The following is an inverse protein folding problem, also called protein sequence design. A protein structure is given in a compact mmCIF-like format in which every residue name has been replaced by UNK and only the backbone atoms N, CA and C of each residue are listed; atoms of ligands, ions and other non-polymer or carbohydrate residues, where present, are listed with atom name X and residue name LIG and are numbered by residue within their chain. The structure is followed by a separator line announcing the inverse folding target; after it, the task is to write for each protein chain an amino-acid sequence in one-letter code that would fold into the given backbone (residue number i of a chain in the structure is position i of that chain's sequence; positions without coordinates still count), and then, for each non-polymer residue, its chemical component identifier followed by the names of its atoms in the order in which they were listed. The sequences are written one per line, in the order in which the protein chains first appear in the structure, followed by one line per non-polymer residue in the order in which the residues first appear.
data_IF_503719978685
#
_entry.id   IF_503719978685
#
_cell.length_a   1.000
_cell.length_b   1.000
_cell.length_c   1.000
_cell.angle_alpha   90.00
_cell.angle_beta   90.00
_cell.angle_gamma   90.00
#
_symmetry.space_group_name_H-M   'P 1'
#
loop_
_entity.id
_entity.type
_entity.pdbx_description
1 polymer ?
#
# COMPACT_ATOMS: atom_id res chain seq x y z
N UNK A 1 -24.49 14.43 5.24
CA UNK A 1 -23.72 15.75 5.42
C UNK A 1 -21.97 14.75 5.48
N UNK A 2 -20.71 15.95 4.82
CA UNK A 2 -20.09 15.50 5.30
C UNK A 2 -19.03 16.18 6.37
N UNK A 3 -18.82 15.08 7.28
CA UNK A 3 -17.85 15.45 8.75
C UNK A 3 -16.40 15.48 8.28
N UNK A 4 -15.85 16.27 8.50
CA UNK A 4 -14.55 16.81 8.63
C UNK A 4 -13.67 16.51 9.67
N UNK A 5 -12.62 15.71 9.79
CA UNK A 5 -11.70 15.61 11.07
C UNK A 5 -10.94 16.04 11.24
N UNK A 6 -10.28 17.38 12.21
CA UNK A 6 -9.44 18.17 12.57
C UNK A 6 -8.21 17.63 12.73
N UNK A 7 -7.36 16.84 11.86
CA UNK A 7 -6.02 16.55 12.27
C UNK A 7 -4.76 17.18 12.01
N UNK A 8 -3.93 17.49 12.98
CA UNK A 8 -2.76 17.97 13.32
C UNK A 8 -1.26 17.32 12.81
N UNK A 9 -0.88 17.81 12.47
CA UNK A 9 0.64 17.28 11.81
C UNK A 9 1.02 16.42 13.17
N UNK A 10 1.12 16.63 14.34
CA UNK A 10 1.24 15.35 15.62
C UNK A 10 0.58 14.31 15.40
N UNK A 11 -0.70 14.43 15.33
CA UNK A 11 -1.66 13.08 14.76
C UNK A 11 -1.10 12.79 13.80
N UNK A 12 -0.37 13.40 12.79
CA UNK A 12 -0.05 12.46 11.37
C UNK A 12 1.14 11.87 11.73
N UNK A 13 2.28 12.48 12.38
CA UNK A 13 3.41 11.93 13.09
C UNK A 13 3.19 10.64 14.37
N UNK A 14 2.25 10.84 15.01
CA UNK A 14 1.78 10.05 16.34
C UNK A 14 1.56 8.95 15.48
N UNK A 15 0.39 8.44 14.24
CA UNK A 15 0.40 7.61 13.89
C UNK A 15 1.33 6.55 12.72
N UNK A 16 2.36 7.33 12.31
CA UNK A 16 3.07 6.83 11.01
C UNK A 16 4.16 6.10 12.94
N UNK A 17 4.25 6.91 13.43
CA UNK A 17 5.27 5.85 14.56
C UNK A 17 4.60 4.82 15.32
N UNK A 18 3.05 4.58 15.79
CA UNK A 18 2.47 3.69 15.80
C UNK A 18 2.54 2.52 14.80
N UNK A 19 2.36 2.67 13.27
CA UNK A 19 2.32 1.96 12.06
C UNK A 19 3.54 1.36 12.06
N UNK A 20 4.72 2.26 12.36
CA UNK A 20 6.36 2.10 12.48
C UNK A 20 6.69 1.05 13.41
N UNK A 21 5.96 1.41 14.83
CA UNK A 21 6.46 0.18 15.61
C UNK A 21 5.61 -1.33 15.13
N UNK A 22 4.60 -1.24 14.89
CA UNK A 22 4.03 -2.50 14.83
C UNK A 22 5.08 -3.52 12.91
N UNK A 23 5.12 -2.25 12.66
CA UNK A 23 6.10 -3.08 11.21
C UNK A 23 7.36 -2.95 11.10
N UNK A 24 8.34 -2.50 12.25
CA UNK A 24 9.84 -2.56 12.63
C UNK A 24 10.22 -3.39 11.88
N UNK A 25 10.01 -4.59 12.65
CA UNK A 25 10.36 -6.50 12.02
C UNK A 25 10.56 -6.87 10.82
N UNK A 26 9.52 -5.81 9.83
CA UNK A 26 9.16 -6.74 8.66
C UNK A 26 9.36 -5.44 7.61
N UNK A 27 10.09 -4.34 7.99
CA UNK A 27 10.46 -3.21 6.61
C UNK A 27 11.57 -2.39 7.29
N UNK A 28 12.29 -3.49 5.96
CA UNK A 28 14.18 -2.97 5.75
C UNK A 28 14.21 -1.71 5.26
N UNK A 29 14.82 -0.61 6.08
CA UNK A 29 15.15 0.57 5.58
C UNK A 29 15.17 0.97 4.24
N UNK A 30 15.21 2.04 3.29
CA UNK A 30 15.87 1.85 2.26
C UNK A 30 15.51 1.07 1.02
N UNK A 31 15.11 -0.29 1.62
CA UNK A 31 15.13 -1.61 0.70
C UNK A 31 13.44 -1.94 0.29
N UNK A 32 12.65 -1.00 0.55
CA UNK A 32 11.18 -1.19 0.67
C UNK A 32 10.78 -0.55 -1.23
N UNK A 33 9.92 -1.79 -1.47
CA UNK A 33 9.23 -1.04 -3.01
C UNK A 33 7.41 -1.08 -2.71
N UNK A 34 6.89 -0.31 -2.49
CA UNK A 34 5.27 -0.02 -1.90
C UNK A 34 4.36 -0.22 -3.19
N UNK A 35 3.85 -0.80 -3.39
CA UNK A 35 2.93 -0.21 -4.64
C UNK A 35 1.64 0.33 -4.06
N UNK A 36 0.98 1.35 -4.04
CA UNK A 36 0.25 2.24 -4.19
C UNK A 36 -0.75 2.61 -5.07
N UNK A 37 -1.58 1.52 -5.04
CA UNK A 37 -2.50 1.30 -5.86
C UNK A 37 -3.99 2.44 -5.38
N UNK A 38 -3.93 2.79 -3.82
CA UNK A 38 -5.04 3.66 -3.36
C UNK A 38 -5.26 4.95 -3.52
N UNK A 39 -5.48 5.94 -3.65
CA UNK A 39 -5.66 7.38 -3.89
C UNK A 39 -5.01 7.82 -2.49
N UNK A 40 -4.19 8.65 -2.65
CA UNK A 40 -3.09 9.67 -1.61
C UNK A 40 -4.48 10.23 -0.70
N UNK A 41 -5.35 10.74 -1.57
CA UNK A 41 -6.50 11.97 -0.34
C UNK A 41 -7.26 10.60 0.77
N UNK A 42 -7.06 9.22 0.63
CA UNK A 42 -7.37 8.95 1.74
C UNK A 42 -6.55 8.95 2.26
N UNK A 43 -7.30 9.03 3.82
CA UNK A 43 -5.82 9.11 5.05
C UNK A 43 -5.31 7.74 5.09
N UNK A 44 -5.75 6.45 5.10
CA UNK A 44 -5.10 4.95 5.01
C UNK A 44 -3.77 5.39 3.97
N UNK A 45 -3.98 5.52 2.76
CA UNK A 45 -2.74 5.60 1.57
C UNK A 45 -2.07 6.48 2.24
N UNK A 46 -2.39 8.35 2.53
CA UNK A 46 -1.87 9.02 2.72
C UNK A 46 -0.95 8.56 4.02
N UNK A 47 -1.26 8.36 4.77
CA UNK A 47 -0.84 7.69 6.09
C UNK A 47 0.37 6.51 6.32
N UNK A 48 -0.43 5.11 5.31
CA UNK A 48 0.73 4.00 5.19
C UNK A 48 1.71 4.21 3.97
N UNK A 49 0.90 4.45 2.96
CA UNK A 49 2.13 4.35 1.75
C UNK A 49 2.96 5.66 1.63
N UNK A 50 2.11 6.66 1.68
CA UNK A 50 2.75 7.85 2.04
C UNK A 50 3.67 8.24 2.71
N UNK A 51 3.21 8.53 3.87
CA UNK A 51 4.02 9.03 5.13
C UNK A 51 5.09 8.22 5.81
N UNK A 52 4.53 6.96 5.91
CA UNK A 52 5.05 5.69 7.06
C UNK A 52 6.74 5.29 6.08
N UNK A 53 6.02 4.79 4.80
CA UNK A 53 6.85 4.16 4.09
C UNK A 53 8.21 5.11 3.42
N UNK A 54 7.48 6.37 2.71
CA UNK A 54 8.70 7.88 2.63
C UNK A 54 9.49 7.88 3.99
N UNK A 55 9.34 7.68 5.11
CA UNK A 55 10.00 7.48 6.49
C UNK A 55 10.90 7.02 6.63
N UNK A 56 10.74 5.58 5.99
CA UNK A 56 11.26 4.34 5.83
C UNK A 56 12.39 4.15 4.63
N UNK A 57 12.35 5.59 4.25
CA UNK A 57 13.35 5.53 2.68
C UNK A 57 12.19 4.55 1.47
N UNK A 58 11.79 4.50 1.44
CA UNK A 58 11.19 2.94 0.46
C UNK A 58 10.68 3.76 -0.83
N UNK A 59 10.55 2.99 -1.87
CA UNK A 59 10.40 3.83 -3.19
C UNK A 59 8.99 3.06 -3.06
N UNK A 60 8.24 4.43 -3.60
CA UNK A 60 7.19 4.41 -3.91
C UNK A 60 6.47 4.17 -5.13
N UNK A 61 5.88 3.04 -6.18
CA UNK A 61 5.70 2.95 -7.03
C UNK A 61 4.06 3.36 -7.06
N UNK A 62 3.34 4.49 -8.17
CA UNK A 62 1.88 5.05 -8.08
C UNK A 62 1.80 4.35 -9.20
N UNK A 63 0.34 3.76 -8.64
CA UNK A 63 -0.49 3.42 -9.74
C UNK A 63 -1.98 4.21 -9.91
N UNK A 64 -1.90 5.41 -10.11
CA UNK A 64 -2.83 6.49 -10.88
C UNK A 64 -4.04 5.47 -10.62
N UNK A 65 -4.00 5.04 -11.62
CA UNK A 65 -5.87 4.11 -12.13
C UNK A 65 -5.37 2.91 -12.19
N UNK A 66 -5.43 2.02 -10.75
CA UNK A 66 -5.48 0.51 -10.36
C UNK A 66 -6.45 -0.08 -11.07
N UNK A 67 -7.61 0.32 -12.30
CA UNK A 67 -8.99 0.29 -13.00
C UNK A 67 -8.55 0.60 -14.13
N UNK A 68 -8.40 -0.58 -15.39
CA UNK A 68 -8.58 -1.73 -15.17
C UNK A 68 -7.39 -2.53 -14.42
N UNK A 69 -7.96 -3.87 -13.96
CA UNK A 69 -7.03 -4.32 -12.65
C UNK A 69 -5.38 -4.53 -13.91
N UNK A 70 -5.22 -5.17 -14.55
CA UNK A 70 -4.61 -5.16 -15.78
C UNK A 70 -3.22 -3.86 -15.61
N UNK A 71 -3.54 -3.05 -15.29
CA UNK A 71 -3.00 -1.63 -15.06
C UNK A 71 -1.42 -1.91 -14.14
N UNK A 72 -2.22 -2.70 -12.93
CA UNK A 72 -0.82 -2.88 -12.06
C UNK A 72 -0.06 -3.94 -12.85
N UNK A 73 -0.36 -5.03 -13.55
CA UNK A 73 0.65 -5.72 -14.55
C UNK A 73 1.97 -5.48 -14.44
N UNK A 74 1.79 -3.87 -14.56
CA UNK A 74 3.23 -3.50 -15.39
C UNK A 74 4.08 -3.05 -14.02
N UNK A 75 3.36 -2.33 -13.16
CA UNK A 75 4.22 -2.37 -11.63
C UNK A 75 4.69 -3.61 -11.24
N UNK A 76 4.02 -4.97 -11.28
CA UNK A 76 4.91 -5.72 -10.44
C UNK A 76 5.83 -6.19 -11.75
N UNK A 77 5.36 -6.11 -13.59
CA UNK A 77 6.68 -6.48 -14.01
C UNK A 77 7.73 -5.92 -14.19
N UNK A 78 7.82 -4.61 -13.71
CA UNK A 78 9.06 -3.22 -13.98
C UNK A 78 9.51 -3.82 -12.45
N UNK A 79 8.97 -3.60 -11.29
CA UNK A 79 9.65 -3.06 -9.73
C UNK A 79 9.13 -4.87 -8.82
N UNK A 80 10.40 -4.52 -8.13
CA UNK A 80 10.24 -5.77 -7.37
C UNK A 80 9.39 -5.22 -5.87
N UNK A 81 8.24 -5.29 -5.89
CA UNK A 81 7.46 -4.45 -5.45
C UNK A 81 7.47 -5.46 -4.04
N UNK A 82 7.66 -4.97 -3.06
CA UNK A 82 7.73 -5.81 -1.50
C UNK A 82 6.29 -5.89 -0.41
N UNK A 83 5.82 -4.47 -0.72
CA UNK A 83 4.36 -4.34 0.00
C UNK A 83 3.15 -4.14 -1.21
N UNK A 84 2.20 -4.26 -0.34
CA UNK A 84 0.71 -3.88 -1.68
C UNK A 84 -0.07 -3.29 -0.01
N UNK A 85 -0.67 -2.34 -0.49
CA UNK A 85 -1.44 -1.96 0.27
C UNK A 85 -2.99 -2.17 -0.64
N UNK A 86 -4.22 -2.32 0.11
CA UNK A 86 -5.50 -2.43 -0.36
C UNK A 86 -6.61 -2.19 0.25
N UNK A 87 -7.34 -2.55 -0.46
CA UNK A 87 -9.34 -3.02 0.24
C UNK A 87 -9.32 -4.60 -0.48
N UNK A 88 -10.52 -4.98 0.14
CA UNK A 88 -11.28 -6.44 -0.23
C UNK A 88 -11.14 -6.67 -1.87
N UNK A 89 -11.92 -5.60 -2.61
CA UNK A 89 -11.71 -5.70 -4.23
C UNK A 89 -10.76 -5.53 -4.92
N UNK A 90 -9.83 -4.81 -4.70
CA UNK A 90 -8.60 -4.32 -5.27
C UNK A 90 -7.87 -6.12 -5.26
N UNK A 91 -7.68 -6.99 -3.71
CA UNK A 91 -7.02 -7.73 -3.74
C UNK A 91 -7.79 -9.49 -4.42
N UNK A 92 -9.25 -9.30 -4.32
CA UNK A 92 -9.90 -10.10 -5.07
C UNK A 92 -10.15 -10.09 -6.54
N UNK A 93 -9.76 -8.90 -7.14
CA UNK A 93 -9.59 -8.83 -8.21
C UNK A 93 -8.26 -9.03 -8.65
N UNK A 94 -7.06 -8.92 -8.13
CA UNK A 94 -5.89 -9.53 -8.27
C UNK A 94 -5.84 -10.89 -8.48
N UNK A 95 -6.71 -11.53 -7.08
CA UNK A 95 -6.23 -13.16 -7.48
C UNK A 95 -7.29 -13.64 -8.57
N UNK A 96 -8.23 -13.29 -9.09
CA UNK A 96 -9.10 -13.36 -10.08
C UNK A 96 -7.87 -13.46 -10.95
N UNK A 97 -6.94 -12.51 -11.52
CA UNK A 97 -6.20 -12.47 -12.44
C UNK A 97 -5.67 -13.26 -12.93
N UNK A 98 -5.19 -14.38 -14.05
CA UNK A 98 -4.27 -15.09 -14.46
C UNK A 98 -2.70 -14.75 -14.18
N UNK A 99 -2.34 -13.79 -14.61
CA UNK A 99 -0.89 -13.10 -14.63
C UNK A 99 -0.27 -12.98 -12.79
N UNK A 100 -1.39 -12.82 -12.01
CA UNK A 100 -0.71 -12.71 -10.73
C UNK A 100 -1.13 -14.09 -10.04
N UNK A 101 -2.13 -14.64 -10.20
CA UNK A 101 -2.31 -16.46 -9.70
C UNK A 101 -1.34 -17.29 -10.49
N UNK A 102 -0.70 -17.24 -11.71
CA UNK A 102 0.66 -18.15 -12.16
C UNK A 102 1.59 -17.57 -11.97
N UNK A 103 2.05 -16.30 -11.56
CA UNK A 103 3.20 -16.14 -10.82
C UNK A 103 3.35 -15.11 -10.05
N UNK A 104 2.73 -15.20 -9.21
CA UNK A 104 2.75 -14.83 -7.80
C UNK A 104 4.15 -13.50 -7.32
N UNK A 105 4.09 -12.19 -7.25
CA UNK A 105 5.48 -11.47 -7.23
C UNK A 105 6.35 -12.41 -5.85
N UNK A 106 7.37 -12.88 -6.42
CA UNK A 106 8.52 -13.65 -5.54
C UNK A 106 9.35 -12.74 -4.40
N UNK A 107 9.35 -11.76 -4.95
CA UNK A 107 9.33 -10.32 -3.84
C UNK A 107 8.55 -9.69 -2.66
N UNK A 108 7.19 -10.29 -2.91
CA UNK A 108 5.98 -9.67 -2.09
C UNK A 108 6.32 -10.21 -0.82
N UNK A 109 6.51 -8.95 -0.06
CA UNK A 109 6.79 -9.64 1.74
C UNK A 109 5.67 -9.60 2.42
N UNK A 110 4.76 -8.76 2.34
CA UNK A 110 3.37 -8.47 2.72
C UNK A 110 2.44 -7.93 1.85
N UNK A 111 1.42 -8.03 2.29
CA UNK A 111 0.26 -6.99 1.93
C UNK A 111 -0.85 -6.60 3.42
N UNK A 112 -1.22 -5.42 3.15
CA UNK A 112 -2.09 -4.82 4.58
C UNK A 112 -3.79 -4.20 3.68
N UNK A 113 -4.49 -4.97 4.46
CA UNK A 113 -5.61 -4.29 3.92
C UNK A 113 -6.01 -4.09 4.96
N UNK A 114 -6.82 -2.78 4.49
CA UNK A 114 -8.32 -1.48 5.07
C UNK A 114 -9.09 -1.03 4.63
N UNK A 115 -9.63 0.24 5.56
CA UNK A 115 -11.03 0.27 5.16
C UNK A 115 -12.34 -0.34 4.98
N UNK A 116 -12.36 -1.68 5.44
CA UNK A 116 -13.56 -2.71 5.91
C UNK A 116 -12.65 -3.77 6.16
N UNK A 117 -13.26 -5.18 6.76
CA UNK A 117 -12.87 -6.17 7.06
C UNK A 117 -12.44 -7.02 6.29
N UNK A 118 -11.37 -8.12 6.35
CA UNK A 118 -11.10 -9.12 4.56
C UNK A 118 -11.81 -10.12 5.16
N UNK A 119 -12.32 -10.35 4.22
CA UNK A 119 -13.14 -11.07 3.93
C UNK A 119 -12.60 -12.51 3.36
#
# INVERSE_FOLDING_TARGET
VSKGAMLTHGNLLANVEQAFSMGRSHIDAGREVVLTALPLYHIFAFTFNLLCFFTAGSRNVMAPSPRPIQNLQRAFDNYPITWVSGVNTLFNALLNEEWFAALPPKTLKASVAGGAALQ
#
